data_IF_036910255004
#
_entry.id   IF_036910255004
#
_cell.length_a   1.000
_cell.length_b   1.000
_cell.length_c   1.000
_cell.angle_alpha   90.00
_cell.angle_beta   90.00
_cell.angle_gamma   90.00
#
_symmetry.space_group_name_H-M   'P 1'
#
loop_
_entity.id
_entity.type
_entity.pdbx_description
1 polymer ?
#
# COMPACT_ATOMS: atom_id res chain seq x y z
N UNK A 1 -8.55 10.29 1.69
CA UNK A 1 -9.32 11.18 0.80
C UNK A 1 -9.48 12.12 0.07
N UNK A 2 -9.57 12.52 -1.12
CA UNK A 2 -9.20 13.57 -1.96
C UNK A 2 -9.88 15.12 -1.34
N UNK A 3 -10.33 15.29 -0.40
CA UNK A 3 -10.75 16.30 0.19
C UNK A 3 -9.25 16.65 1.07
N UNK A 4 -8.71 15.47 1.52
CA UNK A 4 -7.89 16.17 2.46
C UNK A 4 -8.12 16.19 4.48
N UNK A 5 -9.22 16.15 4.48
CA UNK A 5 -9.81 16.19 5.19
C UNK A 5 -9.84 14.49 6.09
N UNK A 6 -9.88 13.66 5.57
CA UNK A 6 -10.08 12.20 6.04
C UNK A 6 -8.77 11.57 5.30
N UNK A 7 -8.33 10.71 6.43
CA UNK A 7 -6.83 10.10 6.20
C UNK A 7 -6.58 8.87 6.99
N UNK A 8 -5.73 7.82 7.07
CA UNK A 8 -5.46 7.03 8.11
C UNK A 8 -5.16 7.85 8.69
N UNK A 9 -4.99 7.63 10.66
CA UNK A 9 -4.33 8.42 11.38
C UNK A 9 -3.98 6.84 12.69
N UNK A 10 -3.24 6.41 12.58
CA UNK A 10 -2.45 5.28 13.56
C UNK A 10 -2.26 6.17 14.87
N UNK A 11 -2.71 5.49 15.63
CA UNK A 11 -2.28 5.91 17.33
C UNK A 11 -0.63 5.35 17.85
N UNK A 12 0.19 6.05 18.22
CA UNK A 12 1.45 5.59 18.43
C UNK A 12 2.37 5.23 17.31
N UNK A 13 3.09 4.42 16.95
CA UNK A 13 4.34 3.93 16.06
C UNK A 13 3.57 3.18 14.86
N UNK A 14 3.50 3.81 13.68
CA UNK A 14 2.71 3.14 12.50
C UNK A 14 3.28 2.05 12.14
N UNK A 15 2.33 0.79 11.88
CA UNK A 15 3.45 -0.18 11.49
C UNK A 15 3.79 -0.56 10.01
N UNK A 16 2.84 0.47 9.63
CA UNK A 16 2.68 0.26 7.59
C UNK A 16 3.25 1.11 6.89
N UNK A 17 3.58 0.68 5.84
CA UNK A 17 4.74 1.42 5.13
C UNK A 17 4.30 3.56 5.05
N UNK A 18 3.33 3.57 4.69
CA UNK A 18 2.59 4.57 4.21
C UNK A 18 2.10 5.76 5.47
N UNK A 19 1.85 5.67 6.29
CA UNK A 19 1.67 6.43 7.43
C UNK A 19 3.20 6.76 8.04
N UNK A 20 3.54 5.93 7.97
CA UNK A 20 4.93 6.05 8.74
C UNK A 20 6.03 7.43 7.45
N UNK A 21 5.88 6.64 6.06
CA UNK A 21 6.46 7.80 5.34
C UNK A 21 5.62 9.45 5.42
N UNK A 22 4.46 9.37 5.85
CA UNK A 22 3.85 10.71 5.78
C UNK A 22 4.74 11.10 7.11
N UNK A 23 4.71 10.96 7.97
CA UNK A 23 5.08 10.95 9.61
C UNK A 23 6.66 12.00 9.12
N UNK A 24 7.37 11.12 8.57
CA UNK A 24 8.59 11.35 8.19
C UNK A 24 8.71 13.03 6.97
N UNK A 25 8.31 12.66 6.49
CA UNK A 25 7.97 13.77 5.28
C UNK A 25 7.42 14.89 6.43
N UNK A 26 6.31 14.74 6.80
CA UNK A 26 6.11 15.91 8.05
C UNK A 26 6.40 16.27 9.18
N UNK A 27 8.04 16.00 9.07
CA UNK A 27 8.98 16.03 10.69
C UNK A 27 8.49 15.30 11.68
N UNK A 28 7.15 14.56 12.35
CA UNK A 28 7.05 14.22 13.21
C UNK A 28 8.12 12.78 13.52
N UNK A 29 9.35 12.36 12.49
CA UNK A 29 10.18 10.97 12.38
C UNK A 29 11.36 11.46 12.00
N UNK A 30 12.13 11.20 12.15
CA UNK A 30 13.45 11.38 11.41
C UNK A 30 13.97 10.81 10.28
N UNK A 31 13.49 9.78 10.13
CA UNK A 31 13.46 8.84 8.98
C UNK A 31 12.80 7.13 8.83
N UNK A 32 12.61 7.03 8.05
CA UNK A 32 12.04 5.78 7.83
C UNK A 32 12.99 4.45 7.68
N UNK A 33 12.22 3.29 8.48
CA UNK A 33 13.39 2.27 8.56
C UNK A 33 12.96 1.36 7.25
N UNK A 34 13.70 0.91 6.27
CA UNK A 34 13.67 0.15 5.24
C UNK A 34 14.09 -1.45 5.59
N UNK A 35 13.15 -2.49 5.70
CA UNK A 35 13.44 -3.61 6.21
C UNK A 35 13.81 -4.43 5.10
N UNK A 36 15.28 -4.94 4.98
CA UNK A 36 15.90 -5.41 4.11
C UNK A 36 16.39 -4.97 2.93
N UNK A 37 17.12 -5.36 1.77
CA UNK A 37 17.70 -4.78 0.67
C UNK A 37 18.36 -5.27 -0.35
N UNK A 38 18.14 -6.82 0.32
CA UNK A 38 18.69 -8.05 -0.21
C UNK A 38 17.55 -8.98 -1.00
N UNK A 39 16.21 -8.53 -1.69
CA UNK A 39 15.38 -9.78 -1.45
C UNK A 39 15.53 -10.06 -2.70
N UNK A 40 15.09 -11.19 -3.37
CA UNK A 40 15.01 -11.02 -4.87
C UNK A 40 14.08 -10.20 -5.69
N UNK A 41 14.48 -9.16 -5.89
CA UNK A 41 13.32 -8.04 -6.40
C UNK A 41 14.46 -6.98 -7.08
N UNK A 42 13.72 -5.57 -8.06
CA UNK A 42 14.35 -4.74 -8.61
C UNK A 42 15.10 -4.00 -8.07
N UNK A 43 15.01 -3.79 -6.77
CA UNK A 43 15.90 -2.78 -6.38
C UNK A 43 16.38 -3.42 -4.63
N UNK A 44 15.88 -4.41 -4.44
CA UNK A 44 16.57 -5.75 -3.11
C UNK A 44 15.40 -5.20 -1.92
N UNK A 45 14.90 -4.42 -2.02
CA UNK A 45 13.38 -4.25 -0.67
C UNK A 45 12.10 -4.74 -1.31
N UNK A 46 11.34 -4.91 -0.44
CA UNK A 46 9.58 -5.34 -0.35
C UNK A 46 9.07 -4.87 -1.31
N UNK A 47 8.36 -5.56 -2.32
CA UNK A 47 7.21 -5.76 -3.31
C UNK A 47 5.82 -5.13 -2.87
N UNK A 48 5.22 -4.43 -2.92
CA UNK A 48 3.60 -5.06 -2.39
C UNK A 48 2.60 -3.89 -3.30
N UNK A 49 1.28 -4.44 -3.46
CA UNK A 49 0.71 -3.92 -4.75
C UNK A 49 -0.32 -3.02 -3.63
N UNK A 50 -0.21 -1.74 -3.91
CA UNK A 50 -0.31 -0.39 -3.12
C UNK A 50 -2.00 0.26 -4.19
N UNK A 51 -2.80 -0.02 -3.25
CA UNK A 51 -4.45 0.40 -3.45
C UNK A 51 -4.70 1.67 -3.29
N UNK A 52 -5.19 2.48 -4.26
CA UNK A 52 -5.59 3.79 -3.18
C UNK A 52 -7.06 3.56 -2.24
N UNK A 53 -6.78 3.97 -1.43
CA UNK A 53 -8.34 3.37 -0.14
C UNK A 53 -9.57 4.34 -1.04
N UNK A 54 -9.44 4.91 -1.60
CA UNK A 54 -10.76 4.86 -2.34
C UNK A 54 -10.99 4.27 -3.41
N UNK A 55 -10.33 3.53 -4.19
CA UNK A 55 -10.58 2.68 -5.16
C UNK A 55 -11.18 1.42 -4.61
N UNK A 56 -10.65 0.80 -3.44
CA UNK A 56 -10.93 0.12 -2.18
C UNK A 56 -12.87 0.26 -2.15
N UNK A 57 -12.70 1.27 -1.57
CA UNK A 57 -13.86 1.69 -0.92
C UNK A 57 -15.03 1.77 -1.95
N UNK A 58 -14.72 1.87 -3.27
CA UNK A 58 -15.63 1.67 -4.35
C UNK A 58 -15.89 0.24 -4.73
N UNK A 59 -15.02 -0.44 -4.66
CA UNK A 59 -14.78 -2.03 -4.82
C UNK A 59 -15.80 -2.71 -3.61
N UNK A 60 -16.23 -2.51 -2.73
CA UNK A 60 -16.96 -2.79 -1.80
C UNK A 60 -18.24 -2.45 -2.04
N UNK A 61 -18.54 -1.33 -2.58
CA UNK A 61 -20.05 -0.42 -3.40
C UNK A 61 -20.51 -1.65 -4.39
N UNK A 62 -19.21 -1.55 -5.36
CA UNK A 62 -19.20 -2.68 -6.74
C UNK A 62 -19.65 -4.52 -6.28
N UNK A 63 -18.76 -4.48 -5.30
CA UNK A 63 -19.37 -5.85 -4.51
C UNK A 63 -20.98 -6.05 -3.58
N UNK A 64 -21.34 -4.91 -3.35
CA UNK A 64 -22.53 -4.92 -2.47
C UNK A 64 -23.75 -4.93 -3.78
N UNK A 65 -23.53 -3.92 -4.69
CA UNK A 65 -24.32 -4.63 -5.93
C UNK A 65 -24.33 -5.60 -7.41
N UNK A 66 -23.02 -6.15 -7.28
CA UNK A 66 -23.02 -7.56 -8.20
C UNK A 66 -23.21 -8.23 -7.89
N UNK A 67 -22.94 -8.55 -6.29
CA UNK A 67 -22.78 -9.73 -5.81
C UNK A 67 -24.03 -9.58 -4.37
N UNK A 68 -24.11 -8.37 -4.12
CA UNK A 68 -24.83 -8.29 -2.57
C UNK A 68 -26.01 -8.92 -2.54
N UNK A 69 -26.84 -9.24 -3.65
CA UNK A 69 -28.69 -10.58 -3.67
C UNK A 69 -28.29 -11.28 -3.73
N UNK A 70 -26.89 -12.27 -4.39
CA UNK A 70 -26.87 -13.24 -4.80
C UNK A 70 -26.11 -14.01 -3.52
N UNK A 71 -27.24 -15.52 -3.65
CA UNK A 71 -26.75 -16.41 -2.57
C UNK A 71 -25.12 -17.46 -2.74
N UNK A 72 -24.43 -17.29 -1.53
CA UNK A 72 -23.15 -18.47 -1.37
C UNK A 72 -21.88 -17.08 -1.09
N UNK A 73 -21.26 -18.04 -1.36
CA UNK A 73 -19.36 -17.05 -0.81
C UNK A 73 -18.67 -16.49 -2.43
N UNK A 74 -18.54 -14.96 -2.19
CA UNK A 74 -17.93 -14.50 -3.15
C UNK A 74 -16.68 -14.03 -2.83
N UNK A 75 -15.18 -14.97 -3.06
CA UNK A 75 -13.86 -14.34 -2.97
C UNK A 75 -13.35 -13.04 -3.74
N UNK A 76 -12.94 -11.48 -3.78
CA UNK A 76 -12.41 -11.57 -4.40
C UNK A 76 -11.16 -10.62 -3.82
N UNK A 77 -10.45 -10.51 -5.00
CA UNK A 77 -8.59 -9.95 -4.43
C UNK A 77 -9.31 -8.27 -4.98
N UNK A 78 -8.84 -7.30 -4.16
CA UNK A 78 -8.91 -5.89 -4.67
C UNK A 78 -7.38 -5.28 -4.34
N UNK A 79 -7.10 -4.48 -6.00
CA UNK A 79 -5.55 -4.32 -5.50
C UNK A 79 -5.28 -3.80 -7.33
N UNK A 80 -4.19 -3.40 -7.28
CA UNK A 80 -3.50 -2.66 -8.97
C UNK A 80 -2.97 -3.94 -9.53
N UNK A 81 -3.09 -4.72 -8.98
CA UNK A 81 -2.22 -6.24 -10.14
C UNK A 81 -0.36 -5.70 -10.30
N UNK A 82 0.05 -4.48 -10.12
CA UNK A 82 0.85 -4.14 -10.00
C UNK A 82 1.96 -3.79 -8.44
N UNK A 83 2.91 -4.48 -9.01
CA UNK A 83 3.83 -4.43 -7.32
C UNK A 83 4.58 -3.18 -7.57
N UNK A 84 5.03 -2.48 -6.54
CA UNK A 84 5.71 -1.53 -5.92
C UNK A 84 6.54 -1.50 -4.87
N UNK A 85 7.78 -1.33 -5.39
CA UNK A 85 8.73 -1.61 -3.92
C UNK A 85 9.03 -0.26 -3.19
N UNK A 86 9.30 -0.37 -1.69
CA UNK A 86 9.70 0.25 -1.05
C UNK A 86 10.29 1.59 -1.37
N UNK A 87 11.34 1.82 -1.64
CA UNK A 87 12.01 2.61 -2.30
C UNK A 87 11.14 3.52 -4.00
N UNK A 88 10.54 2.80 -4.57
CA UNK A 88 9.72 3.73 -5.67
C UNK A 88 8.75 4.59 -5.02
N UNK A 89 7.89 3.71 -3.79
CA UNK A 89 6.68 4.36 -2.74
C UNK A 89 7.30 5.47 -2.00
N UNK A 90 8.87 5.60 -1.38
CA UNK A 90 9.85 6.87 -0.82
C UNK A 90 10.05 7.37 -1.84
N UNK A 91 10.37 7.42 -3.03
CA UNK A 91 10.68 8.40 -3.82
C UNK A 91 9.22 9.01 -4.67
N UNK A 92 8.04 8.30 -4.78
CA UNK A 92 7.25 8.62 -5.13
C UNK A 92 6.53 10.08 -4.18
N UNK A 93 6.41 9.28 -3.12
CA UNK A 93 5.86 10.24 -1.59
C UNK A 93 6.51 11.29 -1.82
N UNK A 94 7.76 11.14 -1.73
CA UNK A 94 8.70 12.49 -2.13
C UNK A 94 9.08 13.52 -3.49
N UNK A 95 8.63 12.79 -4.31
CA UNK A 95 7.77 13.78 -5.58
C UNK A 95 6.37 14.50 -4.97
N UNK A 96 5.79 13.57 -4.71
CA UNK A 96 4.19 14.03 -4.15
C UNK A 96 4.46 15.17 -2.91
N UNK A 97 5.45 15.36 -2.28
CA UNK A 97 5.54 16.56 -1.29
C UNK A 97 6.15 17.56 -1.29
N UNK A 98 7.25 17.54 -2.25
CA UNK A 98 8.09 18.01 -2.90
C UNK A 98 9.17 18.21 -1.84
N UNK A 99 9.52 16.63 -1.22
CA UNK A 99 10.54 16.87 0.34
C UNK A 99 11.15 15.67 0.07
N UNK A 100 12.49 15.13 -0.51
CA UNK A 100 12.80 13.78 -0.12
C UNK A 100 12.61 13.40 1.32
N UNK A 101 12.14 12.04 1.36
CA UNK A 101 11.87 11.25 2.49
C UNK A 101 13.09 10.65 3.07
N UNK A 102 13.93 11.19 4.18
CA UNK A 102 14.75 10.75 4.84
C UNK A 102 14.41 8.94 5.13
N UNK A 103 15.64 7.97 4.75
CA UNK A 103 15.17 6.52 5.28
C UNK A 103 16.70 5.99 5.68
N UNK A 104 16.42 4.63 5.87
CA UNK A 104 17.74 3.87 6.42
C UNK A 104 17.51 2.19 6.54
N UNK A 105 18.41 2.00 6.12
CA UNK A 105 18.18 0.49 5.51
C UNK A 105 18.50 -0.43 7.09
N UNK A 106 17.79 -1.13 7.25
CA UNK A 106 17.41 -2.49 8.19
C UNK A 106 17.42 -3.42 7.80
N UNK A 107 17.70 -4.52 8.69
CA UNK A 107 17.52 -6.20 8.54
C UNK A 107 16.12 -6.68 8.36
N UNK A 108 16.19 -7.61 7.30
CA UNK A 108 15.11 -7.99 7.29
C UNK A 108 14.25 -8.41 8.66
N UNK A 109 12.75 -8.18 8.12
CA UNK A 109 11.68 -8.16 9.08
C UNK A 109 11.40 -9.87 9.56
N UNK A 110 11.15 -10.47 10.39
CA UNK A 110 11.03 -11.85 10.71
C UNK A 110 9.47 -12.05 10.05
N UNK A 111 9.26 -13.07 8.61
CA UNK A 111 8.14 -13.16 7.84
C UNK A 111 7.46 -12.21 7.07
N UNK A 112 8.71 -11.01 6.89
CA UNK A 112 7.95 -10.30 5.44
C UNK A 112 8.78 -11.43 4.14
N UNK A 113 7.66 -11.15 3.25
CA UNK A 113 8.11 -11.51 1.88
C UNK A 113 8.43 -10.95 0.99
N UNK A 114 8.97 -11.32 -0.29
CA UNK A 114 9.71 -10.28 -1.11
C UNK A 114 8.90 -9.12 -2.09
N UNK A 115 7.75 -10.39 -2.41
CA UNK A 115 6.83 -9.43 -3.82
C UNK A 115 5.68 -10.34 -3.03
N UNK A 116 4.66 -9.24 -3.35
CA UNK A 116 3.02 -9.97 -3.36
C UNK A 116 2.19 -8.76 -4.01
N UNK A 117 1.29 -9.39 -4.91
CA UNK A 117 0.80 -8.30 -5.64
C UNK A 117 -0.77 -9.13 -6.19
N UNK A 118 -1.74 -8.69 -6.16
CA UNK A 118 -3.03 -9.51 -6.36
C UNK A 118 -3.27 -9.64 -7.94
N UNK A 119 -3.88 -10.65 -8.42
CA UNK A 119 -4.53 -10.80 -9.58
C UNK A 119 -5.97 -10.05 -9.34
N UNK A 120 -6.55 -9.24 -10.59
CA UNK A 120 -7.19 -8.22 -10.70
C UNK A 120 -8.44 -8.79 -11.33
N UNK A 121 -7.71 -9.35 -12.30
CA UNK A 121 -9.00 -10.33 -13.15
C UNK A 121 -10.20 -10.67 -12.63
N UNK A 122 -10.18 -11.26 -12.10
CA UNK A 122 -11.51 -11.63 -11.29
C UNK A 122 -12.69 -10.22 -11.00
N UNK A 123 -12.33 -9.22 -10.37
CA UNK A 123 -13.20 -8.74 -9.44
C UNK A 123 -13.35 -7.26 -10.86
N UNK A 124 -12.70 -7.31 -11.62
CA UNK A 124 -12.56 -6.49 -13.16
C UNK A 124 -13.75 -7.26 -13.77
N UNK A 125 -14.10 -8.65 -13.75
CA UNK A 125 -14.90 -9.12 -14.54
C UNK A 125 -16.13 -9.61 -14.27
N UNK A 126 -16.31 -9.62 -12.79
CA UNK A 126 -17.76 -10.02 -12.08
C UNK A 126 -18.48 -8.91 -11.28
N UNK A 127 -17.33 -7.96 -11.26
CA UNK A 127 -18.05 -6.40 -10.22
C UNK A 127 -17.71 -5.44 -11.03
N UNK A 128 -17.14 -5.19 -12.23
CA UNK A 128 -17.15 -4.15 -13.17
C UNK A 128 -15.44 -3.04 -13.04
#
# INVERSE_FOLDING_TARGET
HPSGTMGEDPQGIPNNLMPFIAQVAVGRREKLSVFGNDYPTPDGTGVRDYIHVMDLADGHIAALKSVGAKSGLHIYNLGTGKGSSVLEMVEAFGVACGNPVSYELCQRRPGDIAECWASTEKAERDLG
#
